data_IF_331939481893
#
_entry.id   IF_331939481893
#
_cell.length_a   1.000
_cell.length_b   1.000
_cell.length_c   1.000
_cell.angle_alpha   90.00
_cell.angle_beta   90.00
_cell.angle_gamma   90.00
#
_symmetry.space_group_name_H-M   'P 1'
#
loop_
_entity.id
_entity.type
_entity.pdbx_description
1 polymer ?
#
# COMPACT_ATOMS: atom_id res chain seq x y z
N UNK A 1 -14.64 -18.35 -12.79
CA UNK A 1 -13.62 -17.88 -11.44
C UNK A 1 -12.25 -18.58 -11.62
N UNK A 2 -12.33 -20.16 -11.52
CA UNK A 2 -10.89 -21.27 -10.91
C UNK A 2 -10.14 -20.66 -12.05
N UNK A 3 -10.40 -21.04 -13.19
CA UNK A 3 -8.84 -20.57 -14.48
C UNK A 3 -8.29 -19.33 -14.19
N UNK A 4 -9.30 -18.19 -13.89
CA UNK A 4 -8.90 -16.61 -13.86
C UNK A 4 -8.11 -16.61 -12.60
N UNK A 5 -8.62 -17.03 -11.65
CA UNK A 5 -7.47 -17.12 -10.40
C UNK A 5 -6.04 -17.76 -10.16
N UNK A 6 -6.27 -18.67 -11.36
CA UNK A 6 -4.66 -20.18 -11.37
C UNK A 6 -3.99 -19.04 -12.04
N UNK A 7 -4.59 -18.45 -13.05
CA UNK A 7 -3.77 -17.01 -14.25
C UNK A 7 -3.45 -15.89 -13.45
N UNK A 8 -3.93 -15.58 -12.12
CA UNK A 8 -3.18 -14.35 -11.48
C UNK A 8 -2.25 -14.96 -10.44
N UNK A 9 -2.22 -16.39 -9.85
CA UNK A 9 -1.16 -17.05 -9.04
C UNK A 9 0.23 -17.08 -9.91
N UNK A 10 -0.48 -17.65 -11.20
CA UNK A 10 1.26 -17.68 -12.26
C UNK A 10 1.72 -16.26 -12.58
N UNK A 11 0.89 -15.58 -12.87
CA UNK A 11 1.18 -14.15 -13.35
C UNK A 11 1.68 -13.40 -12.08
N UNK A 12 1.70 -13.74 -10.45
CA UNK A 12 1.89 -12.87 -9.51
C UNK A 12 3.31 -12.99 -9.19
N UNK A 13 4.08 -14.45 -9.99
CA UNK A 13 5.32 -14.97 -9.71
C UNK A 13 6.16 -13.89 -11.04
N UNK A 14 5.64 -13.44 -11.50
CA UNK A 14 6.72 -12.52 -12.13
C UNK A 14 7.23 -11.13 -11.61
N UNK A 15 8.83 -10.73 -12.00
CA UNK A 15 9.13 -9.78 -11.85
C UNK A 15 8.29 -8.35 -11.77
N UNK A 16 8.05 -8.48 -12.98
CA UNK A 16 7.41 -7.12 -12.97
C UNK A 16 5.91 -7.04 -13.94
N UNK A 17 4.78 -6.49 -13.68
CA UNK A 17 3.65 -6.47 -14.77
C UNK A 17 4.10 -4.78 -15.44
N UNK A 18 3.48 -5.06 -16.74
CA UNK A 18 3.50 -4.31 -17.90
C UNK A 18 1.64 -3.75 -17.76
N UNK A 19 0.79 -2.79 -17.32
CA UNK A 19 -0.68 -2.94 -17.98
C UNK A 19 -0.84 -1.95 -19.23
N UNK A 20 0.06 -1.61 -19.95
CA UNK A 20 0.10 -0.98 -20.98
C UNK A 20 -0.26 0.61 -20.87
N UNK A 21 -0.15 1.00 -19.63
CA UNK A 21 -0.97 2.51 -19.11
C UNK A 21 0.17 3.77 -20.10
N UNK A 22 0.90 3.44 -21.48
CA UNK A 22 2.06 4.66 -21.59
C UNK A 22 1.04 5.78 -22.63
N UNK A 23 0.03 5.21 -22.93
CA UNK A 23 -0.97 5.40 -24.09
C UNK A 23 -2.16 6.13 -23.36
N UNK A 24 -2.67 6.42 -22.61
CA UNK A 24 -4.71 5.93 -21.81
C UNK A 24 -4.68 6.73 -20.84
N UNK A 25 -5.51 7.67 -20.88
CA UNK A 25 -5.94 8.50 -20.39
C UNK A 25 -6.50 7.84 -18.97
N UNK A 26 -7.22 8.41 -17.45
CA UNK A 26 -7.03 8.19 -16.44
C UNK A 26 -8.45 7.00 -16.16
N UNK A 27 -9.25 7.10 -17.11
CA UNK A 27 -10.69 6.01 -17.10
C UNK A 27 -10.31 4.54 -17.07
N UNK A 28 -9.48 3.89 -17.23
CA UNK A 28 -9.45 1.92 -17.51
C UNK A 28 -9.16 2.00 -16.38
N UNK A 29 -7.97 2.86 -15.26
CA UNK A 29 -8.09 2.77 -14.21
C UNK A 29 -9.03 2.79 -13.03
N UNK A 30 -10.09 3.55 -13.26
CA UNK A 30 -11.20 3.05 -12.63
C UNK A 30 -12.00 1.90 -12.90
N UNK A 31 -12.11 1.17 -13.82
CA UNK A 31 -12.62 0.13 -13.98
C UNK A 31 -11.82 -0.82 -13.31
N UNK A 32 -10.53 -0.60 -13.57
CA UNK A 32 -9.39 -2.03 -13.24
C UNK A 32 -9.66 -1.80 -11.32
N UNK A 33 -10.13 -0.70 -10.94
CA UNK A 33 -9.46 -0.99 -9.64
C UNK A 33 -10.81 -1.64 -8.81
N UNK A 34 -11.97 -1.74 -9.69
CA UNK A 34 -13.04 -2.17 -9.71
C UNK A 34 -12.93 -3.95 -9.75
N UNK A 35 -12.11 -3.74 -10.86
CA UNK A 35 -12.38 -5.57 -11.45
C UNK A 35 -10.78 -6.23 -9.91
N UNK A 36 -10.01 -5.44 -9.83
CA UNK A 36 -8.76 -5.45 -9.15
C UNK A 36 -9.32 -6.09 -7.58
N UNK A 37 -9.96 -5.57 -6.83
CA UNK A 37 -10.64 -5.49 -5.75
C UNK A 37 -11.84 -7.26 -5.94
N UNK A 38 -11.89 -7.04 -6.75
CA UNK A 38 -13.46 -8.59 -7.07
C UNK A 38 -12.67 -9.87 -7.10
N UNK A 39 -11.31 -9.50 -7.69
CA UNK A 39 -10.46 -10.50 -7.99
C UNK A 39 -9.56 -10.58 -6.99
N UNK A 40 -8.81 -9.77 -5.82
CA UNK A 40 -8.88 -10.13 -4.48
C UNK A 40 -9.64 -10.61 -4.01
N UNK A 41 -10.73 -10.24 -4.00
CA UNK A 41 -11.74 -11.11 -2.65
C UNK A 41 -11.88 -12.72 -2.99
N UNK A 42 -11.97 -12.89 -4.39
CA UNK A 42 -12.15 -14.14 -5.02
C UNK A 42 -10.90 -15.26 -4.36
N UNK A 43 -9.82 -14.31 -4.85
CA UNK A 43 -8.13 -15.22 -3.74
C UNK A 43 -8.07 -15.14 -2.48
N UNK A 44 -8.83 -14.41 -1.59
CA UNK A 44 -8.87 -14.32 -0.40
C UNK A 44 -9.93 -15.48 -0.17
N UNK A 45 -11.50 -15.62 -0.92
CA UNK A 45 -12.14 -16.72 -0.24
C UNK A 45 -11.33 -18.11 -0.75
N UNK A 46 -10.80 -17.80 -2.17
CA UNK A 46 -10.31 -19.13 -2.41
C UNK A 46 -8.85 -19.77 -1.04
N UNK A 47 -8.35 -18.47 -0.27
CA UNK A 47 -7.77 -18.83 0.49
C UNK A 47 -7.84 -19.22 1.95
N UNK A 48 -9.49 -18.30 2.10
CA UNK A 48 -10.23 -18.64 3.18
C UNK A 48 -10.43 -21.00 3.22
N UNK A 49 -10.85 -20.82 2.12
CA UNK A 49 -11.74 -22.39 1.62
C UNK A 49 -10.32 -23.09 1.92
N UNK A 50 -9.12 -22.88 1.88
CA UNK A 50 -7.95 -24.26 1.87
C UNK A 50 -7.69 -23.95 3.76
N UNK A 51 -7.85 -22.54 3.89
CA UNK A 51 -7.62 -23.04 5.81
C UNK A 51 -8.41 -23.32 6.28
N UNK A 52 -9.91 -23.84 5.89
CA UNK A 52 -10.71 -24.47 6.50
C UNK A 52 -11.04 -26.00 6.35
N UNK A 53 -10.33 -26.15 4.78
CA UNK A 53 -9.84 -27.24 4.37
C UNK A 53 -8.39 -28.06 5.26
N UNK A 54 -7.88 -27.32 6.25
CA UNK A 54 -6.49 -27.67 6.66
C UNK A 54 -5.50 -28.06 5.71
N UNK A 55 -6.06 -27.14 4.47
CA UNK A 55 -4.22 -27.15 3.25
C UNK A 55 -3.67 -25.80 3.34
N UNK A 56 -3.23 -25.50 4.73
CA UNK A 56 -2.17 -24.52 4.78
C UNK A 56 -1.01 -24.18 4.02
N UNK A 57 -0.50 -25.03 3.31
CA UNK A 57 0.83 -24.55 2.24
C UNK A 57 -0.45 -23.72 0.86
N UNK A 58 -1.16 -24.12 0.69
CA UNK A 58 -2.16 -24.01 -0.58
C UNK A 58 -2.82 -22.91 -0.09
N UNK A 59 -3.04 -22.79 1.20
CA UNK A 59 -3.57 -21.05 1.49
C UNK A 59 -2.23 -20.02 1.22
N UNK A 60 -1.48 -20.61 2.01
CA UNK A 60 0.15 -19.68 2.12
C UNK A 60 0.12 -19.26 0.66
N UNK A 61 0.51 -20.37 -0.36
CA UNK A 61 0.46 -19.46 -1.67
C UNK A 61 -0.59 -18.85 -2.28
N UNK A 62 -1.61 -18.98 -2.14
CA UNK A 62 -2.73 -17.73 -2.45
C UNK A 62 -2.39 -16.73 -1.83
N UNK A 63 -2.45 -16.44 -0.86
CA UNK A 63 -1.97 -15.26 -0.05
C UNK A 63 -0.78 -14.34 -0.50
N UNK A 64 0.33 -15.15 -1.05
CA UNK A 64 1.59 -14.75 -1.10
C UNK A 64 0.95 -14.04 -2.55
N UNK A 65 0.56 -14.79 -3.33
CA UNK A 65 0.15 -14.82 -4.70
C UNK A 65 -0.80 -13.31 -5.04
N UNK A 66 -1.73 -13.29 -3.41
CA UNK A 66 -2.52 -12.11 -3.05
C UNK A 66 -1.66 -10.97 -2.91
N UNK A 67 -0.78 -11.15 -2.52
CA UNK A 67 0.12 -9.41 -1.67
C UNK A 67 0.85 -9.36 -3.32
N UNK A 68 1.58 -10.29 -3.72
CA UNK A 68 2.16 -9.96 -5.14
C UNK A 68 1.52 -9.39 -6.25
N UNK A 69 0.04 -9.54 -6.54
CA UNK A 69 -0.92 -8.85 -7.39
C UNK A 69 -1.15 -7.90 -6.94
N UNK A 70 -1.47 -7.76 -5.42
CA UNK A 70 -1.64 -6.00 -4.82
C UNK A 70 0.30 -5.36 -5.50
N UNK A 71 0.91 -6.15 -5.05
CA UNK A 71 1.93 -5.32 -5.75
C UNK A 71 2.36 -4.74 -6.78
N UNK A 72 1.92 -5.69 -8.17
CA UNK A 72 2.11 -5.40 -9.73
C UNK A 72 1.22 -4.45 -9.53
N UNK A 73 -0.10 -4.11 -9.08
CA UNK A 73 -1.29 -3.15 -9.53
C UNK A 73 -0.20 -1.90 -9.44
N UNK A 74 0.82 -1.46 -8.00
CA UNK A 74 1.13 0.17 -7.95
C UNK A 74 2.62 -0.06 -8.63
N UNK A 75 2.83 -1.13 -9.61
CA UNK A 75 4.10 -0.75 -10.41
C UNK A 75 3.89 0.43 -11.38
N UNK A 76 3.14 0.62 -11.77
CA UNK A 76 3.05 1.74 -12.68
C UNK A 76 3.52 3.33 -11.86
N UNK A 77 3.38 2.99 -10.76
CA UNK A 77 3.64 4.46 -9.90
C UNK A 77 2.74 5.53 -9.97
N UNK A 78 1.90 5.37 -10.27
CA UNK A 78 1.29 6.67 -10.63
C UNK A 78 0.45 6.98 -9.60
N UNK A 79 -0.48 7.60 -9.25
CA UNK A 79 -0.80 7.58 -7.16
C UNK A 79 -2.12 6.84 -7.52
N UNK A 80 -3.00 6.74 -8.51
CA UNK A 80 -4.40 6.11 -8.67
C UNK A 80 -3.45 4.17 -8.28
N UNK A 81 -2.96 3.63 -9.29
CA UNK A 81 -2.11 2.29 -9.16
C UNK A 81 -2.05 2.53 -7.42
N UNK A 82 -1.17 3.22 -7.11
CA UNK A 82 -0.85 3.04 -5.61
C UNK A 82 -1.99 2.77 -4.66
N UNK A 83 -3.02 3.77 -4.63
CA UNK A 83 -4.23 3.64 -4.00
C UNK A 83 -4.48 2.05 -3.99
N UNK A 84 -4.80 1.74 -5.75
CA UNK A 84 -5.53 0.37 -5.69
C UNK A 84 -4.45 0.20 -5.20
N UNK A 85 -3.34 -0.44 -4.78
CA UNK A 85 -2.71 -1.30 -4.53
C UNK A 85 -2.86 -1.60 -2.78
N UNK A 86 -2.52 -0.17 -2.74
CA UNK A 86 -2.84 -0.10 -1.07
C UNK A 86 -4.55 -1.00 -0.62
N UNK A 87 -5.14 -0.44 -1.35
CA UNK A 87 -6.31 -1.08 -0.96
C UNK A 87 -7.19 -2.35 -1.29
N UNK A 88 -5.92 -2.80 -2.07
CA UNK A 88 -6.17 -4.27 -2.65
C UNK A 88 -5.19 -5.36 -1.25
N UNK A 89 -4.21 -4.66 -1.23
CA UNK A 89 -3.36 -5.52 0.06
C UNK A 89 -3.86 -5.15 1.33
N UNK A 90 -5.06 -4.04 1.80
CA UNK A 90 -5.58 -4.20 3.29
C UNK A 90 -6.47 -5.30 3.46
N UNK A 91 -7.23 -5.68 2.04
CA UNK A 91 -7.89 -6.99 2.30
C UNK A 91 -7.02 -8.31 2.44
N UNK A 92 -5.61 -8.56 2.14
CA UNK A 92 -5.20 -9.78 2.25
C UNK A 92 -4.75 -9.52 3.81
N UNK A 93 -3.99 -8.40 4.10
CA UNK A 93 -3.77 -8.28 5.56
C UNK A 93 -4.77 -8.63 6.43
N UNK A 94 -5.76 -8.03 6.12
CA UNK A 94 -6.68 -8.20 7.52
C UNK A 94 -7.12 -9.86 7.17
N UNK A 95 -7.46 -10.66 6.49
CA UNK A 95 -7.69 -11.88 6.04
C UNK A 95 -6.31 -12.80 6.96
N UNK A 96 -4.99 -12.69 6.15
CA UNK A 96 -3.74 -13.28 6.59
C UNK A 96 -3.94 -12.87 8.27
N UNK A 97 -3.89 -11.72 8.57
CA UNK A 97 -3.84 -11.63 10.23
C UNK A 97 -5.18 -12.27 10.98
N UNK A 98 -6.48 -12.17 10.32
CA UNK A 98 -7.12 -12.77 11.31
C UNK A 98 -7.31 -14.53 11.07
N UNK A 99 -6.96 -15.32 9.95
CA UNK A 99 -6.57 -16.42 9.97
C UNK A 99 -5.02 -17.02 10.48
N UNK A 100 -4.08 -16.11 10.25
CA UNK A 100 -2.79 -16.73 10.47
C UNK A 100 -2.66 -17.62 12.09
N UNK A 101 -3.21 -17.32 12.88
CA UNK A 101 -2.90 -17.99 14.12
C UNK A 101 -3.47 -19.15 14.24
N UNK A 102 -4.14 -19.92 12.80
CA UNK A 102 -4.70 -21.25 12.56
C UNK A 102 -3.42 -22.55 12.00
N UNK A 103 -2.51 -21.40 11.21
CA UNK A 103 -1.36 -22.13 10.48
C UNK A 103 -0.50 -22.49 11.65
N UNK A 104 0.27 -23.86 10.74
CA UNK A 104 1.19 -24.86 11.55
C UNK A 104 2.57 -23.27 11.54
N UNK A 105 3.42 -23.32 12.58
CA UNK A 105 4.53 -22.84 12.16
C UNK A 105 5.70 -22.81 11.16
N UNK A 106 5.60 -23.79 10.67
CA UNK A 106 6.45 -24.28 9.33
C UNK A 106 6.12 -23.89 8.73
N UNK A 107 4.51 -24.03 8.28
CA UNK A 107 3.94 -22.60 7.10
C UNK A 107 4.13 -20.79 7.52
N UNK A 108 3.92 -20.85 8.68
CA UNK A 108 3.64 -19.52 9.06
C UNK A 108 5.28 -18.99 8.73
N UNK A 109 6.65 -19.51 9.23
CA UNK A 109 7.85 -19.31 8.54
C UNK A 109 7.95 -19.29 7.00
N UNK A 110 7.34 -20.33 6.28
CA UNK A 110 7.19 -20.11 4.95
C UNK A 110 6.43 -19.15 4.30
N UNK A 111 5.60 -18.82 4.94
CA UNK A 111 4.65 -17.52 4.17
C UNK A 111 5.51 -16.37 4.71
N UNK A 112 6.41 -16.31 5.91
CA UNK A 112 6.95 -14.89 6.02
C UNK A 112 8.28 -14.74 4.74
N UNK A 113 8.84 -15.90 4.77
CA UNK A 113 9.96 -15.85 3.43
C UNK A 113 9.59 -15.69 2.53
N UNK A 114 8.66 -16.37 1.78
CA UNK A 114 7.65 -15.85 0.39
C UNK A 114 7.90 -14.79 0.43
N UNK A 115 6.73 -13.88 1.51
CA UNK A 115 6.30 -12.47 1.57
C UNK A 115 7.15 -11.19 1.32
N UNK A 116 9.26 -12.04 1.75
CA UNK A 116 10.21 -11.23 1.80
C UNK A 116 10.93 -11.11 0.43
N UNK A 117 10.53 -12.19 -0.14
CA UNK A 117 11.07 -12.30 -2.02
C UNK A 117 10.38 -11.57 -2.46
N UNK A 118 9.16 -11.57 -2.44
CA UNK A 118 8.33 -10.38 -3.40
C UNK A 118 9.06 -8.96 -3.37
N UNK A 119 8.79 -8.45 -4.48
CA UNK A 119 8.75 -6.79 -5.09
C UNK A 119 8.39 -6.14 -4.09
N UNK A 120 9.36 -5.19 -3.77
CA UNK A 120 8.83 -4.30 -3.08
C UNK A 120 8.44 -2.86 -3.49
N UNK A 121 7.71 -2.74 -2.74
CA UNK A 121 6.32 -1.55 -3.84
C UNK A 121 7.14 -0.36 -3.24
N UNK A 122 6.91 1.00 -4.15
CA UNK A 122 7.49 1.75 -4.58
C UNK A 122 6.99 2.73 -3.57
N UNK A 123 7.95 3.73 -2.81
CA UNK A 123 8.30 4.79 -2.24
C UNK A 123 7.65 5.83 -2.49
N UNK A 124 7.51 6.67 -1.04
CA UNK A 124 6.32 7.84 -1.79
C UNK A 124 7.00 9.03 -2.64
N UNK A 125 7.99 8.84 -2.68
CA UNK A 125 9.11 9.83 -3.48
C UNK A 125 8.80 9.14 -4.56
N UNK A 126 8.90 8.04 -5.02
CA UNK A 126 9.11 7.42 -6.96
C UNK A 126 7.79 7.65 -6.95
N UNK A 127 6.73 7.40 -5.81
CA UNK A 127 5.14 7.49 -6.70
C UNK A 127 5.24 9.39 -7.23
N UNK A 128 5.54 9.85 -6.45
CA UNK A 128 5.33 11.50 -6.49
C UNK A 128 6.52 12.12 -7.76
N UNK A 129 7.18 11.07 -8.04
CA UNK A 129 8.30 11.79 -9.34
C UNK A 129 7.27 11.00 -10.37
N UNK A 130 6.95 9.51 -10.42
CA UNK A 130 5.80 9.78 -11.17
C UNK A 130 4.85 10.12 -11.64
N UNK A 131 3.98 10.68 -10.54
CA UNK A 131 3.08 11.57 -11.01
C UNK A 131 3.36 12.71 -11.44
N UNK A 132 4.02 13.15 -10.93
CA UNK A 132 5.17 14.29 -11.42
C UNK A 132 5.40 14.62 -13.19
N UNK A 133 5.92 13.62 -13.52
CA UNK A 133 6.10 13.00 -14.73
C UNK A 133 4.70 13.10 -15.47
N UNK A 134 4.20 12.27 -15.17
CA UNK A 134 2.49 11.89 -15.45
C UNK A 134 2.26 13.09 -15.81
N UNK A 135 1.44 14.21 -14.74
CA UNK A 135 1.25 14.78 -14.84
C UNK A 135 1.52 16.22 -15.85
N UNK A 136 2.89 16.37 -16.34
CA UNK A 136 4.07 16.85 -16.84
C UNK A 136 3.38 16.45 -18.55
N UNK A 137 3.23 15.07 -18.68
CA UNK A 137 3.08 14.64 -20.13
C UNK A 137 1.37 14.89 -20.33
N UNK A 138 0.43 14.77 -19.29
CA UNK A 138 -1.02 14.97 -19.77
C UNK A 138 -1.05 16.59 -20.04
N UNK A 139 -0.29 17.25 -19.51
CA UNK A 139 -0.41 19.08 -19.94
C UNK A 139 0.18 19.24 -21.07
N UNK A 140 1.12 18.45 -21.87
CA UNK A 140 1.49 18.75 -23.00
C UNK A 140 0.63 17.51 -24.29
N UNK A 141 -0.36 16.79 -23.87
CA UNK A 141 -1.10 16.06 -24.88
C UNK A 141 -2.38 17.14 -25.38
N UNK A 142 -3.20 18.12 -23.85
CA UNK A 142 -3.91 18.15 -23.68
C UNK A 142 -3.96 19.93 -24.01
N UNK A 143 -2.64 20.12 -23.90
CA UNK A 143 -2.90 21.68 -23.45
C UNK A 143 -3.22 22.18 -22.33
N UNK A 144 -2.69 23.13 -21.86
CA UNK A 144 -2.29 23.37 -20.84
C UNK A 144 -3.61 24.67 -20.61
N UNK A 145 -4.75 25.23 -20.41
CA UNK A 145 -5.42 26.44 -19.88
C UNK A 145 -5.08 26.83 -18.91
N UNK A 146 -3.83 26.98 -18.43
CA UNK A 146 -3.25 27.74 -17.49
C UNK A 146 -2.28 28.69 -17.98
N UNK A 147 -1.57 29.91 -17.13
CA UNK A 147 -0.73 30.82 -17.44
C UNK A 147 0.56 30.17 -17.39
N UNK A 148 1.48 30.72 -18.28
CA UNK A 148 2.38 29.74 -18.52
C UNK A 148 3.27 29.66 -16.99
N UNK A 149 3.43 30.96 -16.39
CA UNK A 149 4.28 31.24 -14.75
C UNK A 149 3.68 30.83 -13.81
N UNK A 150 2.25 30.08 -14.14
CA UNK A 150 1.14 29.08 -13.04
C UNK A 150 1.99 27.36 -13.29
N UNK A 151 2.19 27.40 -14.40
CA UNK A 151 2.89 25.94 -14.88
C UNK A 151 4.20 25.74 -14.18
N UNK A 152 4.88 26.56 -14.69
CA UNK A 152 6.23 26.74 -14.05
C UNK A 152 6.80 26.75 -12.54
N UNK A 153 5.79 27.30 -11.85
CA UNK A 153 5.47 27.34 -10.53
C UNK A 153 5.38 25.83 -10.13
N UNK A 154 4.33 25.60 -10.77
CA UNK A 154 3.55 23.97 -10.47
C UNK A 154 4.70 22.87 -10.62
N UNK A 155 5.62 23.14 -11.59
CA UNK A 155 6.56 21.89 -11.78
C UNK A 155 7.52 22.27 -10.71
N UNK A 156 7.86 23.32 -10.51
CA UNK A 156 8.90 23.67 -9.45
C UNK A 156 8.59 22.88 -7.81
N UNK A 157 7.48 23.52 -7.85
CA UNK A 157 6.69 22.99 -6.41
C UNK A 157 6.86 21.25 -6.67
N UNK A 158 6.15 20.52 -7.71
CA UNK A 158 6.33 19.30 -7.52
C UNK A 158 7.59 18.86 -7.55
N UNK A 159 9.27 19.46 -8.14
CA UNK A 159 9.82 18.92 -7.34
C UNK A 159 10.53 19.16 -6.12
N UNK A 160 9.79 19.93 -5.48
CA UNK A 160 10.35 20.46 -4.20
C UNK A 160 9.52 19.59 -3.41
N UNK A 161 8.18 18.65 -3.89
CA UNK A 161 7.66 17.78 -3.04
C UNK A 161 8.25 16.45 -2.87
N UNK A 162 8.65 16.03 -4.61
CA UNK A 162 9.55 15.09 -4.32
C UNK A 162 10.82 15.26 -3.76
N UNK A 163 11.63 16.19 -3.60
CA UNK A 163 12.58 16.31 -2.68
C UNK A 163 12.16 16.01 -0.94
N UNK A 164 11.26 15.90 -0.46
CA UNK A 164 11.20 15.60 1.02
C UNK A 164 9.84 13.91 1.34
N UNK A 165 9.69 13.66 -0.60
CA UNK A 165 8.32 12.72 -0.54
C UNK A 165 8.86 11.81 0.82
N UNK A 166 10.26 11.28 0.87
CA UNK A 166 10.20 9.81 1.72
C UNK A 166 10.44 10.61 3.21
N UNK A 167 9.81 11.76 3.75
CA UNK A 167 9.90 12.22 5.29
C UNK A 167 8.65 11.33 5.66
N UNK A 168 8.54 10.90 7.12
CA UNK A 168 7.82 10.26 7.83
C UNK A 168 6.37 11.44 7.38
N UNK A 169 5.14 10.92 7.51
CA UNK A 169 3.95 11.50 6.92
C UNK A 169 3.91 12.76 8.20
N UNK A 170 4.09 12.83 9.04
CA UNK A 170 3.83 14.40 9.97
C UNK A 170 4.89 15.21 9.33
N UNK A 171 5.99 15.33 9.36
CA UNK A 171 6.74 16.00 8.86
C UNK A 171 6.83 16.21 7.53
N UNK A 172 6.69 15.40 6.58
CA UNK A 172 5.80 15.36 5.13
C UNK A 172 4.44 16.91 5.13
N UNK A 173 3.66 16.60 6.03
CA UNK A 173 2.41 17.63 5.95
C UNK A 173 3.07 18.91 6.39
N UNK A 174 3.56 18.90 7.58
CA UNK A 174 4.18 20.16 7.82
C UNK A 174 5.16 21.23 6.67
N UNK A 175 6.13 20.28 6.23
CA UNK A 175 6.43 20.67 4.72
C UNK A 175 5.80 20.93 3.64
N UNK A 176 4.98 20.18 3.47
CA UNK A 176 4.02 20.47 2.13
C UNK A 176 3.23 21.01 2.37
N UNK A 177 2.63 22.07 3.64
CA UNK A 177 1.86 22.93 4.30
C UNK A 177 2.14 24.55 3.79
N UNK A 178 4.24 24.41 4.08
CA UNK A 178 5.11 25.49 4.56
C UNK A 178 5.09 25.54 3.02
N UNK A 179 5.51 25.10 1.93
CA UNK A 179 5.89 25.02 0.56
C UNK A 179 4.61 25.18 -0.70
N UNK A 180 3.14 24.91 -0.04
CA UNK A 180 2.00 25.69 -0.21
C UNK A 180 2.05 26.54 0.12
N UNK A 181 2.18 27.33 0.93
CA UNK A 181 2.08 29.15 1.48
C UNK A 181 3.13 29.51 0.57
N UNK A 182 4.41 29.17 0.28
CA UNK A 182 5.12 30.06 -0.76
C UNK A 182 4.55 30.41 -2.02
N UNK A 183 3.16 29.75 -2.55
CA UNK A 183 2.64 30.17 -3.84
C UNK A 183 0.87 30.33 -2.89
N UNK A 184 1.12 31.56 -2.78
CA UNK A 184 -0.52 31.84 -2.42
C UNK A 184 -1.20 32.27 -3.56
N UNK A 185 -0.74 32.22 -4.80
CA UNK A 185 -2.02 32.76 -5.90
C UNK A 185 -1.94 31.77 -6.85
N UNK A 186 -0.85 30.46 -6.90
CA UNK A 186 -0.93 29.05 -8.09
C UNK A 186 -2.29 28.48 -8.03
N UNK A 187 -3.28 28.99 -8.43
CA UNK A 187 -4.08 28.00 -8.82
C UNK A 187 -4.22 26.34 -8.77
N UNK A 188 -3.36 25.89 -9.54
CA UNK A 188 -2.82 24.56 -9.93
C UNK A 188 -2.18 24.18 -8.45
N UNK A 189 -1.89 24.61 -7.63
CA UNK A 189 -1.21 24.02 -6.64
C UNK A 189 -2.47 24.10 -5.60
N UNK A 190 -3.08 24.86 -5.16
CA UNK A 190 -4.14 24.93 -4.54
C UNK A 190 -5.26 23.77 -4.37
N UNK A 191 -5.05 23.24 -5.81
CA UNK A 191 -5.73 22.27 -6.34
C UNK A 191 -5.33 20.89 -5.84
N UNK A 192 -4.05 21.00 -6.10
CA UNK A 192 -3.49 19.83 -5.94
C UNK A 192 -2.90 19.37 -4.27
N UNK A 193 -2.96 20.09 -3.80
CA UNK A 193 -2.28 20.56 -2.37
C UNK A 193 -2.83 19.05 -1.33
N UNK A 194 -4.41 19.28 -1.56
CA UNK A 194 -5.20 18.55 -0.82
C UNK A 194 -4.99 17.23 -1.14
N UNK A 195 -4.84 16.56 -2.42
CA UNK A 195 -4.68 15.48 -3.18
C UNK A 195 -3.29 14.64 -2.86
N UNK A 196 -2.22 15.61 -2.60
CA UNK A 196 -0.97 15.15 -2.58
C UNK A 196 -1.14 14.80 -0.93
N UNK A 197 -1.28 15.10 -0.33
CA UNK A 197 -1.96 15.33 1.04
C UNK A 197 -2.39 13.95 1.45
N UNK A 198 -3.61 13.83 0.97
CA UNK A 198 -4.48 12.58 0.75
C UNK A 198 -3.51 11.27 0.71
N UNK A 199 -2.84 11.56 -0.81
CA UNK A 199 -2.14 10.24 -0.87
C UNK A 199 -1.34 9.98 -0.18
N UNK A 200 -0.02 10.76 0.41
CA UNK A 200 0.76 10.59 1.23
C UNK A 200 0.34 9.98 2.60
N UNK A 201 -0.38 10.25 3.00
CA UNK A 201 -1.53 9.25 3.75
C UNK A 201 -1.85 8.25 3.53
N UNK A 202 -2.56 8.16 2.85
CA UNK A 202 -2.87 6.30 2.27
C UNK A 202 -1.58 5.81 1.84
N UNK A 203 -0.71 6.02 1.45
CA UNK A 203 1.02 5.48 1.58
C UNK A 203 1.70 5.29 2.98
N UNK A 204 1.55 6.34 3.49
CA UNK A 204 2.20 5.83 5.61
C UNK A 204 1.29 4.62 5.74
N UNK A 205 -0.06 4.80 5.38
CA UNK A 205 -1.46 3.86 5.87
C UNK A 205 -1.24 2.12 5.33
N UNK A 206 -0.45 2.25 4.10
CA UNK A 206 -0.10 1.22 3.40
C UNK A 206 1.56 0.42 4.20
N UNK A 207 2.44 1.29 3.98
CA UNK A 207 3.45 1.31 4.80
C UNK A 207 3.57 0.37 6.57
N UNK A 208 2.69 1.36 7.19
CA UNK A 208 1.88 0.95 8.66
C UNK A 208 1.67 -0.73 8.11
N UNK A 209 0.53 -1.05 7.34
CA UNK A 209 -0.42 -2.05 7.24
C UNK A 209 0.73 -3.12 7.41
N UNK A 210 1.57 -2.77 5.90
CA UNK A 210 2.51 -3.75 5.45
C UNK A 210 3.40 -4.38 6.67
N UNK A 211 4.49 -3.05 7.68
CA UNK A 211 5.15 -3.56 8.73
C UNK A 211 4.02 -3.99 10.02
N UNK A 212 3.13 -3.99 9.98
CA UNK A 212 2.00 -4.83 11.14
C UNK A 212 2.11 -6.09 10.39
N UNK A 213 1.51 -6.41 9.31
CA UNK A 213 1.35 -7.88 8.95
C UNK A 213 2.83 -8.61 9.44
N UNK A 214 3.65 -7.78 8.70
CA UNK A 214 5.38 -8.59 9.06
C UNK A 214 5.25 -8.97 10.24
N UNK A 215 5.34 -8.10 11.43
CA UNK A 215 5.37 -8.02 12.44
C UNK A 215 4.57 -9.04 13.31
N UNK A 216 3.03 -8.91 13.22
CA UNK A 216 2.61 -9.70 13.57
C UNK A 216 2.94 -11.28 13.40
N UNK A 217 3.37 -11.76 12.41
CA UNK A 217 3.20 -12.85 11.94
C UNK A 217 4.98 -13.52 12.44
N UNK A 218 5.90 -12.47 12.90
CA UNK A 218 6.98 -12.72 13.71
C UNK A 218 6.85 -12.53 15.16
N UNK A 219 5.57 -12.32 16.07
CA UNK A 219 4.65 -12.47 17.22
C UNK A 219 4.54 -13.77 17.01
N UNK A 220 3.69 -14.24 16.16
CA UNK A 220 3.31 -15.65 16.25
C UNK A 220 4.36 -16.54 16.24
N UNK A 221 5.63 -16.38 15.33
CA UNK A 221 6.09 -16.64 15.16
C UNK A 221 7.43 -17.04 16.73
N UNK A 222 7.84 -15.71 17.36
CA UNK A 222 9.11 -16.14 18.07
C UNK A 222 8.26 -15.53 19.53
N UNK A 223 6.92 -14.75 20.01
CA UNK A 223 6.38 -14.23 20.71
C UNK A 223 6.19 -12.93 20.70
N UNK A 224 5.47 -12.17 21.55
CA UNK A 224 5.48 -10.38 21.62
C UNK A 224 6.50 -9.98 22.21
N UNK A 225 8.31 -10.43 22.75
CA UNK A 225 8.99 -9.64 22.97
C UNK A 225 10.14 -8.97 21.44
N UNK A 226 9.38 -9.50 20.47
CA UNK A 226 10.07 -9.06 19.39
C UNK A 226 9.37 -7.65 18.82
N UNK A 227 8.10 -7.14 19.31
CA UNK A 227 7.52 -5.54 19.14
C UNK A 227 8.20 -4.72 19.80
N UNK A 228 8.91 -4.64 20.99
CA UNK A 228 9.87 -3.53 21.51
C UNK A 228 11.40 -3.11 20.61
N UNK A 229 11.77 -4.02 20.20
CA UNK A 229 12.62 -3.79 18.28
C UNK A 229 12.20 -3.51 17.40
N UNK A 230 10.87 -2.88 17.29
CA UNK A 230 10.05 -2.95 15.89
C UNK A 230 9.56 -1.29 16.01
N UNK A 231 10.74 -0.68 14.98
CA UNK A 231 10.07 0.86 14.60
C UNK A 231 8.58 0.96 14.07
N UNK A 232 7.65 2.06 14.36
CA UNK A 232 6.78 2.52 13.51
C UNK A 232 7.26 3.05 12.33
N UNK A 233 7.19 2.84 11.17
CA UNK A 233 7.06 3.69 9.91
C UNK A 233 6.16 5.40 9.65
N UNK A 234 5.24 5.14 10.63
CA UNK A 234 4.55 6.65 10.95
C UNK A 234 5.70 6.89 11.54
N UNK A 235 7.16 6.98 12.02
CA UNK A 235 7.89 8.14 12.64
C UNK A 235 7.75 8.57 14.06
N UNK A 236 6.44 7.80 14.76
CA UNK A 236 5.92 8.25 16.04
C UNK A 236 6.56 7.13 17.28
N UNK A 237 7.21 6.43 16.84
CA UNK A 237 7.97 5.34 18.29
C UNK A 237 7.97 4.23 17.29
N UNK A 238 7.08 3.36 18.86
CA UNK A 238 7.27 1.81 18.73
C UNK A 238 5.74 1.37 18.13
N UNK A 239 5.82 0.31 17.84
CA UNK A 239 4.48 -0.55 17.96
C UNK A 239 3.52 -0.79 19.09
N UNK A 240 2.48 -0.47 19.38
CA UNK A 240 1.96 -1.39 20.62
C UNK A 240 1.47 -2.69 20.08
N UNK A 241 1.23 -3.67 21.58
CA UNK A 241 0.95 -4.53 21.60
C UNK A 241 -0.26 -5.03 22.77
N UNK A 242 -1.29 -5.77 22.09
CA UNK A 242 -1.74 -5.88 23.35
C UNK A 242 -3.04 -7.01 22.95
N UNK A 243 -2.91 -8.16 24.07
CA UNK A 243 -3.14 -8.89 24.00
C UNK A 243 -4.19 -9.18 24.45
N UNK A 244 -5.98 -9.90 23.58
CA UNK A 244 -6.90 -10.32 23.81
C UNK A 244 -7.45 -11.18 24.51
N UNK A 245 -6.84 -12.31 24.07
CA UNK A 245 -6.48 -13.06 24.82
C UNK A 245 -5.76 -14.74 24.75
N UNK A 246 -5.56 -15.91 24.98
CA UNK A 246 -4.56 -16.52 24.56
C UNK A 246 -4.15 -16.53 23.12
N UNK A 247 -4.80 -16.34 22.46
CA UNK A 247 -4.82 -17.35 20.81
C UNK A 247 -5.16 -15.67 19.59
N UNK A 248 -5.40 -14.57 20.75
CA UNK A 248 -5.48 -13.55 19.64
C UNK A 248 -4.89 -12.28 20.21
N UNK A 249 -4.22 -11.31 19.28
CA UNK A 249 -3.74 -9.97 19.62
C UNK A 249 -3.90 -9.09 19.12
N UNK A 250 -3.94 -7.84 19.54
CA UNK A 250 -4.13 -6.54 18.58
C UNK A 250 -2.14 -5.90 18.52
N UNK A 251 -2.11 -5.29 17.12
CA UNK A 251 -0.58 -4.37 17.01
C UNK A 251 -1.17 -3.23 16.54
N UNK A 252 -1.02 -1.89 17.23
CA UNK A 252 -1.08 -0.97 16.92
C UNK A 252 -0.50 -0.16 16.13
N UNK A 253 -0.19 0.96 15.49
CA UNK A 253 0.68 1.94 14.86
C UNK A 253 -0.08 3.58 15.71
N UNK A 254 1.15 3.95 15.58
CA UNK A 254 1.03 5.67 16.16
C UNK A 254 0.29 6.35 15.46
N UNK A 255 0.27 6.21 14.23
CA UNK A 255 -0.61 6.77 12.96
C UNK A 255 -2.43 6.70 13.29
N UNK A 256 -2.98 7.46 12.99
CA UNK A 256 -4.27 8.25 13.24
C UNK A 256 -4.80 8.00 12.14
N UNK A 257 -5.83 7.19 11.73
CA UNK A 257 -6.75 7.34 10.48
C UNK A 257 -8.26 7.41 11.01
N UNK A 258 -8.67 8.41 10.64
CA UNK A 258 -10.00 8.66 10.86
C UNK A 258 -10.32 8.82 12.33
N UNK A 259 -9.70 9.56 13.37
CA UNK A 259 -9.13 9.83 14.76
C UNK A 259 -8.85 8.56 15.35
N UNK A 260 -8.65 7.67 14.98
CA UNK A 260 -8.47 6.11 15.70
C UNK A 260 -6.87 5.56 15.37
N UNK A 261 -6.11 4.83 15.92
CA UNK A 261 -4.82 3.92 15.70
C UNK A 261 -5.13 3.30 14.98
N UNK A 262 -4.51 2.95 13.99
CA UNK A 262 -4.23 2.27 12.99
C UNK A 262 -3.75 0.73 13.34
N UNK A 263 -4.92 -0.22 13.24
CA UNK A 263 -4.73 -1.30 14.14
C UNK A 263 -4.77 -3.14 13.43
N UNK A 264 -3.60 -3.80 13.54
CA UNK A 264 -4.47 -5.17 12.51
C UNK A 264 -4.53 -6.35 13.80
N UNK A 265 -5.73 -6.94 13.78
CA UNK A 265 -6.23 -7.94 15.04
C UNK A 265 -5.60 -9.39 14.25
N UNK A 266 -4.91 -9.81 14.96
CA UNK A 266 -4.24 -11.54 14.63
C UNK A 266 -5.50 -12.57 15.94
N UNK A 267 -5.95 -13.30 14.73
CA UNK A 267 -6.70 -14.37 15.62
C UNK A 267 -8.47 -13.60 15.88
N UNK A 268 -8.97 -14.65 16.04
CA UNK A 268 -10.71 -14.44 16.10
C UNK A 268 -10.69 -13.76 17.84
#
# INVERSE_FOLDING_TARGET
>A
MKPVLELIQTASRLNQADWGNEEVDDAPWIHLAGAAKQLQRGLMLQARLHIEEEEFEEASNVIVSAVAFSRHLGQDGILIARLIESSTFKIVANLCAWKSTAFPKPVLKGLQEDLRKLPVSMTAKEVLMAESQYSARLSKLHGNPYPKNQIDDFLKFYDQVVAFGDLPFDQFEVQLKMLGDSFPDNIMIKGVLPVISSMRQQIAVHEVNTALLGLGLKVLLRGPPVVKDAKDPSGKGSFEYVPLNNESFELLSQLMQRGEKLTLRFGI
#
